data_IF_561260561006
#
_entry.id   IF_561260561006
#
_cell.length_a   1.000
_cell.length_b   1.000
_cell.length_c   1.000
_cell.angle_alpha   90.00
_cell.angle_beta   90.00
_cell.angle_gamma   90.00
#
_symmetry.space_group_name_H-M   'P 1'
#
loop_
_entity.id
_entity.type
_entity.pdbx_description
1 polymer ?
#
# COMPACT_ATOMS: atom_id res chain seq x y z
N UNK A 1 16.95 11.71 -17.38
CA UNK A 1 16.29 13.07 -16.73
C UNK A 1 15.69 12.84 -15.72
N UNK A 2 15.63 11.50 -15.70
CA UNK A 2 15.51 10.35 -14.35
C UNK A 2 16.34 10.07 -13.45
N UNK A 3 16.44 10.22 -12.16
CA UNK A 3 17.86 9.52 -11.64
C UNK A 3 16.66 9.03 -10.22
N UNK A 4 17.55 7.83 -10.26
CA UNK A 4 17.05 7.09 -9.36
C UNK A 4 18.60 7.21 -8.32
N UNK A 5 17.97 6.88 -6.86
CA UNK A 5 19.00 6.96 -5.78
C UNK A 5 19.51 5.97 -5.38
N UNK A 6 19.15 4.65 -5.64
CA UNK A 6 19.31 3.33 -5.94
C UNK A 6 18.95 2.23 -6.99
N UNK A 7 19.51 1.59 -7.10
CA UNK A 7 19.77 0.36 -8.02
C UNK A 7 18.20 -0.42 -8.03
N UNK A 8 17.81 -0.72 -8.82
CA UNK A 8 17.10 -1.56 -8.96
C UNK A 8 16.99 -2.70 -9.25
N UNK A 9 16.58 -4.09 -8.73
CA UNK A 9 17.12 -5.18 -8.29
C UNK A 9 16.69 -5.97 -9.78
N UNK A 10 17.24 -7.01 -10.34
CA UNK A 10 17.43 -7.64 -11.76
C UNK A 10 15.64 -8.17 -12.11
N UNK A 11 14.73 -8.34 -11.44
CA UNK A 11 13.58 -8.61 -11.38
C UNK A 11 12.67 -7.57 -11.93
N UNK A 12 12.93 -6.27 -11.12
CA UNK A 12 12.49 -4.84 -11.45
C UNK A 12 12.48 -4.40 -12.51
N UNK A 13 14.28 -4.39 -13.03
CA UNK A 13 14.44 -4.00 -13.69
C UNK A 13 13.79 -4.61 -15.41
N UNK A 14 13.76 -5.74 -15.21
CA UNK A 14 13.40 -6.69 -15.88
C UNK A 14 11.44 -6.21 -16.60
N UNK A 15 11.31 -6.16 -15.32
CA UNK A 15 9.66 -5.84 -15.35
C UNK A 15 9.30 -3.87 -15.63
N UNK A 16 10.41 -3.47 -15.39
CA UNK A 16 10.05 -2.59 -15.65
C UNK A 16 10.24 -1.85 -17.03
N UNK A 17 11.34 -2.42 -17.82
CA UNK A 17 11.52 -2.78 -19.42
C UNK A 17 10.52 -3.24 -20.36
N UNK A 18 9.64 -4.43 -19.62
CA UNK A 18 8.66 -4.75 -20.47
C UNK A 18 7.23 -4.01 -20.11
N UNK A 19 7.09 -3.07 -18.97
CA UNK A 19 6.01 -1.91 -18.69
C UNK A 19 6.52 -1.08 -20.06
N UNK A 20 7.64 -0.79 -19.94
CA UNK A 20 8.47 0.19 -20.97
C UNK A 20 7.86 -0.29 -22.28
N UNK A 21 8.10 -1.07 -22.98
CA UNK A 21 7.28 -1.82 -24.37
C UNK A 21 6.44 -2.26 -24.42
N UNK A 22 5.44 -2.36 -23.25
CA UNK A 22 4.16 -2.17 -23.38
C UNK A 22 3.35 -1.14 -24.22
N UNK A 23 4.49 0.05 -23.02
CA UNK A 23 3.65 1.09 -23.25
C UNK A 23 4.19 1.85 -24.59
N UNK A 24 5.18 1.49 -25.39
CA UNK A 24 5.47 1.49 -26.12
C UNK A 24 4.50 1.57 -27.51
N UNK A 25 4.23 -0.14 -27.44
CA UNK A 25 3.62 -0.25 -28.62
C UNK A 25 1.67 -0.12 -27.76
N UNK A 26 1.62 0.67 -27.09
CA UNK A 26 -0.11 0.97 -26.83
C UNK A 26 -1.00 0.52 -26.43
N UNK A 27 0.19 -0.74 -25.32
CA UNK A 27 -0.80 -1.82 -24.48
C UNK A 27 -0.91 -1.24 -23.27
N UNK A 28 -2.08 -1.53 -22.24
CA UNK A 28 -2.31 -1.57 -21.05
C UNK A 28 -1.58 -2.48 -20.10
N UNK A 29 -1.32 -2.40 -18.86
CA UNK A 29 -0.39 -3.34 -18.22
C UNK A 29 -1.01 -3.34 -16.95
N UNK A 30 -1.63 -4.20 -16.19
CA UNK A 30 -1.76 -4.39 -14.62
C UNK A 30 -0.41 -5.41 -14.15
N UNK A 31 0.28 -4.58 -13.19
CA UNK A 31 1.61 -4.65 -12.69
C UNK A 31 0.91 -5.80 -11.23
N UNK A 32 0.82 -6.50 -11.08
CA UNK A 32 0.65 -7.26 -9.91
C UNK A 32 1.78 -7.61 -8.74
N UNK A 33 2.29 -6.51 -7.37
CA UNK A 33 3.12 -6.74 -7.18
C UNK A 33 2.82 -6.80 -5.81
N UNK A 34 3.81 -7.12 -4.58
CA UNK A 34 3.99 -7.24 -3.55
C UNK A 34 3.65 -6.04 -2.39
N UNK A 35 3.11 -6.30 -1.68
CA UNK A 35 4.01 -5.03 -0.37
C UNK A 35 5.37 -4.74 -0.45
N UNK A 36 5.76 -3.82 -0.56
CA UNK A 36 7.15 -3.39 -0.68
C UNK A 36 7.90 -3.89 -1.99
N UNK A 37 7.71 -4.31 -3.07
CA UNK A 37 7.87 -4.46 -4.62
C UNK A 37 9.02 -3.36 -4.55
N UNK A 38 8.57 -2.36 -4.48
CA UNK A 38 8.98 -0.79 -5.44
C UNK A 38 8.08 -0.80 -6.47
N UNK A 39 6.42 -0.46 -6.56
CA UNK A 39 5.97 -0.38 -7.42
C UNK A 39 5.93 0.56 -8.28
N UNK A 40 6.01 2.12 -7.61
CA UNK A 40 6.30 3.78 -8.15
C UNK A 40 7.22 3.14 -9.21
N UNK A 41 8.91 2.75 -8.65
CA UNK A 41 9.74 2.68 -9.35
C UNK A 41 9.76 1.92 -10.99
N UNK A 42 8.68 0.94 -10.84
CA UNK A 42 8.53 -0.24 -12.28
C UNK A 42 8.07 0.70 -13.20
N UNK A 43 7.11 1.59 -13.16
CA UNK A 43 6.70 2.80 -13.99
C UNK A 43 7.44 4.47 -14.52
N UNK A 44 8.86 3.96 -13.69
CA UNK A 44 9.33 5.74 -14.34
C UNK A 44 10.39 5.48 -15.18
N UNK A 45 10.50 4.60 -16.20
CA UNK A 45 10.79 4.23 -17.71
C UNK A 45 10.10 4.81 -18.39
N UNK A 46 9.01 4.66 -18.25
CA UNK A 46 7.53 4.62 -19.15
C UNK A 46 7.14 6.08 -18.99
N UNK A 47 7.26 6.47 -17.99
CA UNK A 47 6.88 8.10 -17.59
C UNK A 47 8.12 8.59 -17.86
N UNK A 48 9.23 8.62 -18.19
CA UNK A 48 10.53 9.16 -18.77
C UNK A 48 10.49 9.46 -20.30
N UNK A 49 9.89 8.02 -20.85
CA UNK A 49 9.67 7.75 -22.26
C UNK A 49 8.53 8.84 -23.12
N UNK A 50 7.14 8.52 -22.34
CA UNK A 50 6.71 9.62 -22.71
C UNK A 50 6.53 10.85 -22.49
N UNK A 51 6.94 11.82 -21.71
CA UNK A 51 7.63 13.14 -21.29
C UNK A 51 8.58 13.41 -22.51
N UNK A 52 9.67 12.98 -22.50
CA UNK A 52 10.51 13.11 -23.90
C UNK A 52 9.90 12.97 -25.16
N UNK A 53 8.59 12.97 -25.21
CA UNK A 53 7.76 13.08 -26.31
C UNK A 53 6.54 14.23 -26.36
N UNK A 54 6.77 14.79 -25.10
CA UNK A 54 5.90 16.31 -24.69
C UNK A 54 4.71 15.51 -24.34
N UNK A 55 4.64 14.04 -23.68
CA UNK A 55 3.25 13.81 -23.63
C UNK A 55 2.97 14.31 -21.90
N UNK A 56 1.91 14.10 -21.43
CA UNK A 56 1.55 14.08 -20.27
C UNK A 56 1.28 12.73 -19.39
N UNK A 57 1.85 13.33 -18.35
CA UNK A 57 2.00 11.74 -17.16
C UNK A 57 0.98 12.08 -16.09
N UNK A 58 0.40 11.13 -15.67
CA UNK A 58 -0.75 10.82 -14.61
C UNK A 58 -0.74 9.76 -13.66
N UNK A 59 -0.30 10.48 -12.47
CA UNK A 59 -0.08 9.56 -11.16
C UNK A 59 -0.92 9.27 -10.26
N UNK A 60 -2.39 9.02 -10.32
CA UNK A 60 -3.71 8.57 -9.26
C UNK A 60 -3.36 7.52 -8.25
N UNK A 61 -4.04 7.84 -7.20
CA UNK A 61 -3.97 6.72 -6.25
C UNK A 61 -5.71 7.28 -5.31
N UNK A 62 -6.21 6.60 -4.57
CA UNK A 62 -7.07 6.38 -4.06
C UNK A 62 -6.70 7.56 -2.49
N UNK A 63 -6.00 7.54 -1.90
CA UNK A 63 -5.53 8.24 -1.23
C UNK A 63 -4.37 9.32 -0.88
N UNK A 64 -4.85 10.43 -0.61
CA UNK A 64 -4.44 12.14 -0.23
C UNK A 64 -2.92 11.77 0.42
N UNK A 65 -2.35 11.01 1.33
CA UNK A 65 -1.46 11.12 2.18
C UNK A 65 -0.25 10.24 1.21
N UNK A 66 -0.57 8.94 0.02
CA UNK A 66 0.10 8.90 -0.66
C UNK A 66 0.44 9.81 -1.40
N UNK A 67 -0.34 10.54 -2.44
CA UNK A 67 0.00 11.24 -3.24
C UNK A 67 1.07 12.56 -2.71
N UNK A 68 0.55 12.59 -0.95
CA UNK A 68 1.66 13.83 -0.32
C UNK A 68 3.15 13.17 -0.29
N UNK A 69 3.39 12.08 0.07
CA UNK A 69 4.77 11.21 -0.16
C UNK A 69 5.12 10.74 -1.46
N UNK A 70 4.45 10.91 -2.26
CA UNK A 70 5.07 10.84 -3.63
C UNK A 70 5.84 12.17 -4.22
N UNK A 71 4.93 13.47 -4.09
CA UNK A 71 5.86 14.45 -4.33
C UNK A 71 7.30 14.45 -4.37
N UNK A 72 7.55 14.02 -3.01
CA UNK A 72 9.11 14.64 -2.69
C UNK A 72 9.79 13.80 -3.40
N UNK A 73 9.50 12.51 -3.56
CA UNK A 73 10.09 11.42 -3.86
C UNK A 73 10.37 11.55 -6.02
N UNK A 74 8.84 12.11 -6.22
CA UNK A 74 9.05 12.06 -8.04
C UNK A 74 9.98 13.30 -8.40
N UNK A 75 9.63 14.05 -7.49
CA UNK A 75 10.40 15.57 -7.77
C UNK A 75 11.74 15.44 -7.59
N UNK A 76 12.21 14.27 -6.87
CA UNK A 76 13.95 14.21 -6.63
C UNK A 76 14.11 13.48 -7.81
N UNK A 77 13.31 12.21 -8.32
CA UNK A 77 13.53 11.28 -9.46
C UNK A 77 13.61 12.40 -10.50
N UNK A 78 12.75 13.42 -10.73
CA UNK A 78 12.29 14.02 -11.80
C UNK A 78 13.12 16.06 -11.99
N UNK A 79 14.23 15.97 -11.41
CA UNK A 79 14.54 17.16 -11.03
C UNK A 79 13.96 17.99 -11.46
N UNK A 80 14.02 18.51 -13.25
CA UNK A 80 13.79 19.20 -14.25
C UNK A 80 12.55 19.55 -14.81
N UNK A 81 11.83 18.61 -14.20
CA UNK A 81 10.23 18.59 -14.81
C UNK A 81 9.03 19.17 -13.53
N UNK A 82 8.34 19.86 -13.91
CA UNK A 82 7.96 20.19 -13.19
C UNK A 82 6.35 19.02 -12.92
N UNK A 83 6.27 18.98 -11.21
CA UNK A 83 5.31 17.77 -10.60
C UNK A 83 4.30 18.64 -9.68
N UNK A 84 3.16 18.25 -10.16
CA UNK A 84 2.02 19.03 -9.04
C UNK A 84 1.10 18.09 -8.42
N UNK A 85 0.77 18.75 -7.16
CA UNK A 85 -0.54 17.66 -6.86
C UNK A 85 -2.02 17.74 -6.96
N UNK A 86 -3.11 17.18 -7.17
CA UNK A 86 -4.27 17.78 -7.10
C UNK A 86 -5.02 17.22 -5.98
N UNK A 87 -5.51 17.37 -4.40
CA UNK A 87 -5.96 16.45 -3.98
C UNK A 87 -6.87 17.50 -3.02
N UNK A 88 -8.09 17.43 -2.79
CA UNK A 88 -9.20 17.43 -2.23
C UNK A 88 -9.19 19.21 -2.24
N UNK A 89 -9.06 20.11 -1.64
CA UNK A 89 -8.68 21.70 -1.97
C UNK A 89 -7.16 21.82 -2.55
N UNK A 90 -6.23 21.21 -2.44
CA UNK A 90 -4.63 21.77 -2.94
C UNK A 90 -5.32 21.36 -4.63
N UNK A 91 -5.77 22.45 -5.79
CA UNK A 91 -5.89 22.25 -6.94
C UNK A 91 -5.73 23.87 -7.30
N UNK A 92 -4.86 24.43 -6.82
CA UNK A 92 -4.82 26.01 -7.56
C UNK A 92 -4.09 25.98 -8.83
N UNK A 93 -3.22 25.00 -8.98
CA UNK A 93 -2.64 24.71 -10.15
C UNK A 93 -2.97 23.24 -10.44
N UNK A 94 -3.18 23.21 -12.07
CA UNK A 94 -3.85 22.08 -12.43
C UNK A 94 -3.00 21.31 -13.70
N UNK A 95 -1.85 21.88 -13.99
CA UNK A 95 -1.25 21.31 -15.51
C UNK A 95 0.38 21.72 -14.59
N UNK A 96 1.04 20.48 -15.21
CA UNK A 96 2.09 19.94 -15.21
C UNK A 96 2.85 19.09 -15.75
N UNK A 97 4.17 18.87 -16.28
CA UNK A 97 4.48 17.59 -16.70
C UNK A 97 4.55 16.48 -16.38
N UNK A 98 3.83 15.94 -14.97
CA UNK A 98 3.97 15.17 -14.10
C UNK A 98 2.72 15.32 -13.17
N UNK A 99 1.58 14.95 -13.08
CA UNK A 99 0.17 15.33 -12.05
C UNK A 99 0.30 13.98 -11.14
N UNK A 100 0.23 13.80 -9.95
CA UNK A 100 0.35 13.17 -9.09
C UNK A 100 -1.20 13.71 -8.22
N UNK A 101 -2.31 12.59 -8.03
CA UNK A 101 -3.42 13.47 -7.59
C UNK A 101 -4.41 12.17 -7.05
N UNK A 102 -5.42 12.47 -6.28
CA UNK A 102 -6.30 11.50 -5.80
C UNK A 102 -7.26 11.19 -7.29
N UNK A 103 -7.65 9.62 -6.80
CA UNK A 103 -8.46 9.49 -8.16
C UNK A 103 -9.86 9.49 -8.80
N UNK A 104 -10.38 11.30 -7.07
CA UNK A 104 -11.41 11.21 -7.47
C UNK A 104 -10.89 12.58 -8.27
N UNK A 105 -10.09 13.08 -8.23
CA UNK A 105 -9.50 14.52 -9.15
C UNK A 105 -9.30 14.04 -10.63
N UNK A 106 -9.22 12.70 -11.40
CA UNK A 106 -9.51 12.60 -12.56
C UNK A 106 -10.28 13.12 -13.17
N UNK A 107 -12.11 13.27 -12.58
CA UNK A 107 -12.90 13.92 -13.55
C UNK A 107 -12.80 15.43 -14.27
N UNK A 108 -11.36 15.90 -13.90
CA UNK A 108 -10.77 17.58 -14.38
C UNK A 108 -10.07 16.90 -15.64
N UNK A 109 -9.55 15.90 -16.17
CA UNK A 109 -8.60 15.49 -16.77
C UNK A 109 -9.13 14.83 -18.34
N UNK A 110 -10.25 14.80 -18.76
CA UNK A 110 -10.75 14.31 -20.02
C UNK A 110 -10.20 14.13 -21.09
N UNK A 111 -9.75 12.99 -21.15
CA UNK A 111 -8.94 12.67 -22.64
C UNK A 111 -7.15 13.58 -22.15
N UNK A 112 -6.91 13.57 -21.34
CA UNK A 112 -5.52 14.59 -21.12
C UNK A 112 -4.17 13.55 -21.25
N UNK A 113 -4.34 12.45 -20.05
CA UNK A 113 -2.68 11.78 -20.23
C UNK A 113 -2.72 10.60 -21.59
N UNK A 114 -1.19 10.77 -21.45
CA UNK A 114 -1.15 9.50 -22.67
C UNK A 114 -0.13 8.41 -22.17
N UNK A 115 -0.03 8.92 -20.57
CA UNK A 115 0.21 7.80 -19.60
C UNK A 115 -0.38 7.95 -18.40
N UNK A 116 -1.40 6.92 -18.17
CA UNK A 116 -2.17 7.55 -16.31
C UNK A 116 -1.90 5.99 -15.57
N UNK A 117 -1.28 6.54 -14.94
CA UNK A 117 -0.78 5.47 -13.85
C UNK A 117 -1.87 5.01 -12.70
N UNK A 118 -2.21 4.31 -12.13
CA UNK A 118 -3.17 4.24 -10.75
C UNK A 118 -3.15 3.02 -10.06
N UNK A 119 -2.28 3.38 -8.93
CA UNK A 119 -1.59 3.17 -7.71
C UNK A 119 -2.78 2.50 -6.48
N UNK A 120 -2.77 1.50 -6.07
CA UNK A 120 -3.84 0.48 -5.53
C UNK A 120 -5.00 0.59 -5.45
N UNK A 121 -5.53 0.25 -6.72
CA UNK A 121 -6.33 0.28 -7.11
C UNK A 121 -7.61 -1.14 -6.31
N UNK A 122 -6.50 -2.12 -5.80
CA UNK A 122 -7.88 -2.85 -4.56
C UNK A 122 -8.19 -1.69 -3.47
N UNK A 123 -7.83 -0.73 -3.28
CA UNK A 123 -8.21 0.22 -2.13
C UNK A 123 -9.39 0.86 -2.18
N UNK A 124 -9.97 1.22 -1.06
CA UNK A 124 -10.82 2.17 -1.10
C UNK A 124 -10.38 3.35 -1.26
N UNK A 125 -11.15 4.09 -1.45
CA UNK A 125 -12.55 4.60 -2.31
C UNK A 125 -12.31 3.71 -3.22
N UNK A 126 -11.34 3.56 -4.50
CA UNK A 126 -11.35 3.44 -5.87
C UNK A 126 -12.28 1.98 -5.83
N UNK A 127 -12.17 1.07 -5.22
CA UNK A 127 -12.13 -0.39 -5.47
C UNK A 127 -13.71 -0.12 -5.23
N UNK A 128 -14.60 -1.26 -6.34
CA UNK A 128 -15.53 -1.47 -6.40
C UNK A 128 -16.91 0.29 -6.71
N UNK A 129 -16.22 1.02 -7.02
CA UNK A 129 -16.65 2.35 -7.45
C UNK A 129 -17.00 2.53 -9.00
N UNK A 130 -17.74 2.88 -9.44
CA UNK A 130 -18.10 2.58 -10.87
C UNK A 130 -17.92 4.15 -11.41
N UNK A 131 -18.11 5.07 -10.51
CA UNK A 131 -18.22 6.34 -11.03
C UNK A 131 -16.55 7.10 -11.01
N UNK A 132 -15.91 6.31 -10.04
CA UNK A 132 -14.02 6.57 -10.02
C UNK A 132 -13.54 5.85 -11.01
N UNK A 133 -13.94 4.79 -11.51
CA UNK A 133 -13.94 4.07 -12.77
C UNK A 133 -13.99 4.51 -13.80
N UNK A 134 -15.39 5.24 -13.84
CA UNK A 134 -15.59 5.83 -15.58
C UNK A 134 -14.53 7.36 -15.41
N UNK A 135 -14.21 8.11 -14.09
CA UNK A 135 -13.12 9.33 -13.82
C UNK A 135 -12.41 8.64 -14.71
N UNK A 136 -11.62 7.64 -14.25
CA UNK A 136 -10.19 6.96 -14.90
C UNK A 136 -10.39 7.00 -16.25
N UNK A 137 -10.93 6.16 -17.03
CA UNK A 137 -11.38 5.81 -17.85
C UNK A 137 -10.97 6.71 -18.95
N UNK A 138 -12.19 8.11 -18.90
CA UNK A 138 -12.12 9.12 -19.48
C UNK A 138 -11.60 10.22 -19.30
N UNK A 139 -10.05 9.44 -18.64
CA UNK A 139 -9.43 10.67 -18.21
C UNK A 139 -7.96 10.24 -19.15
N UNK A 140 -8.01 9.13 -19.57
CA UNK A 140 -7.30 8.03 -20.43
C UNK A 140 -7.37 8.82 -22.34
N UNK A 141 -5.92 9.43 -22.34
CA UNK A 141 -5.45 9.31 -24.21
C UNK A 141 -4.62 8.55 -24.50
N UNK A 142 -3.68 8.06 -23.84
CA UNK A 142 -2.82 6.88 -24.54
C UNK A 142 -3.28 5.78 -24.14
N UNK A 143 -2.01 4.79 -23.33
CA UNK A 143 -1.68 3.82 -22.33
C UNK A 143 -2.26 4.17 -21.02
N UNK A 144 -2.30 2.88 -20.23
CA UNK A 144 -2.65 3.35 -18.70
C UNK A 144 -2.14 1.86 -18.00
N UNK A 145 -1.77 2.55 -17.10
CA UNK A 145 -0.97 1.07 -16.38
C UNK A 145 -1.69 0.99 -14.46
N UNK A 146 -2.22 0.14 -14.21
CA UNK A 146 -2.81 -0.49 -13.17
C UNK A 146 -1.43 -0.94 -12.15
N UNK A 147 -1.70 -0.49 -10.97
CA UNK A 147 -1.20 -1.05 -9.69
C UNK A 147 -1.57 -1.77 -8.78
N UNK A 148 -1.22 -2.94 -8.43
CA UNK A 148 -1.99 -3.59 -7.20
C UNK A 148 -0.80 -4.63 -6.68
N UNK A 149 -1.38 -5.03 -5.08
CA UNK A 149 -0.65 -6.03 -4.65
C UNK A 149 -1.75 -7.47 -4.56
N UNK A 150 -3.04 -7.05 -4.70
CA UNK A 150 -4.18 -7.99 -4.79
C UNK A 150 -5.06 -7.84 -5.53
N UNK A 151 -4.70 -7.97 -7.42
CA UNK A 151 -5.20 -7.32 -7.90
C UNK A 151 -6.73 -8.31 -7.94
N UNK A 152 -7.89 -8.21 -8.22
CA UNK A 152 -9.46 -9.04 -8.25
C UNK A 152 -8.98 -9.54 -9.68
N UNK A 153 -10.10 -10.91 -9.38
CA UNK A 153 -10.07 -11.13 -11.28
C UNK A 153 -10.87 -10.51 -12.35
N UNK A 154 -11.75 -9.35 -11.69
CA UNK A 154 -12.11 -8.56 -13.01
C UNK A 154 -11.00 -7.52 -13.05
N UNK A 155 -10.22 -6.67 -12.46
CA UNK A 155 -9.16 -6.40 -12.77
C UNK A 155 -8.36 -6.89 -13.79
N UNK A 156 -8.11 -8.29 -13.52
CA UNK A 156 -6.96 -8.81 -14.71
C UNK A 156 -8.03 -9.25 -15.76
N UNK A 157 -8.91 -9.69 -15.71
CA UNK A 157 -9.91 -9.79 -16.98
C UNK A 157 -9.98 -9.09 -17.63
N UNK A 158 -9.88 -7.92 -17.51
CA UNK A 158 -10.48 -6.10 -18.12
C UNK A 158 -9.13 -6.11 -18.58
N UNK A 159 -7.97 -6.10 -18.12
CA UNK A 159 -6.91 -6.11 -18.78
C UNK A 159 -6.39 -7.06 -20.13
N UNK A 160 -7.13 -8.37 -19.59
CA UNK A 160 -6.66 -9.17 -21.44
C UNK A 160 -7.64 -8.93 -21.76
N UNK A 161 -9.02 -8.69 -21.41
CA UNK A 161 -10.16 -8.15 -22.75
C UNK A 161 -9.64 -6.69 -23.35
N UNK A 162 -8.78 -6.27 -23.13
CA UNK A 162 -8.18 -4.65 -23.90
C UNK A 162 -6.95 -5.12 -24.32
N UNK A 163 -6.59 -6.21 -24.99
CA UNK A 163 -5.56 -6.76 -25.49
C UNK A 163 -4.43 -6.80 -24.61
N UNK A 164 -4.42 -6.04 -22.89
CA UNK A 164 -3.00 -6.02 -22.64
C UNK A 164 -2.36 -6.91 -21.68
N UNK A 165 -1.68 -7.08 -21.01
CA UNK A 165 -1.00 -7.55 -20.05
C UNK A 165 -0.58 -7.86 -18.49
N UNK A 166 -0.50 -8.92 -17.92
CA UNK A 166 -0.50 -8.91 -16.35
C UNK A 166 0.85 -9.23 -16.02
N UNK A 167 1.54 -8.13 -15.71
CA UNK A 167 3.00 -8.62 -14.62
C UNK A 167 3.31 -8.81 -13.43
N UNK A 168 3.72 -10.05 -13.00
CA UNK A 168 3.97 -9.98 -11.81
C UNK A 168 5.22 -9.80 -11.31
N UNK A 169 5.28 -9.39 -9.89
CA UNK A 169 6.59 -8.99 -8.94
C UNK A 169 6.36 -9.41 -7.61
N UNK A 170 6.80 -10.44 -7.14
CA UNK A 170 6.14 -11.17 -5.78
C UNK A 170 7.61 -11.12 -4.88
N UNK A 171 8.33 -10.58 -5.58
CA UNK A 171 9.83 -10.38 -4.35
C UNK A 171 9.72 -8.83 -4.23
N UNK A 172 10.17 -8.40 -2.92
CA UNK A 172 10.30 -7.56 -2.16
C UNK A 172 11.75 -6.86 -2.83
N UNK A 173 12.21 -5.49 -2.43
CA UNK A 173 13.08 -5.03 -3.36
C UNK A 173 14.48 -5.22 -2.21
N UNK A 174 14.11 -6.22 -1.15
CA UNK A 174 15.44 -6.59 -0.58
C UNK A 174 15.47 -7.85 -0.36
N UNK A 175 14.64 -8.62 -1.57
CA UNK A 175 14.89 -10.11 -1.45
C UNK A 175 14.90 -10.70 -0.46
N UNK A 176 13.69 -10.21 0.71
CA UNK A 176 13.32 -10.88 1.76
C UNK A 176 11.54 -11.19 1.58
N UNK A 177 11.29 -12.68 2.39
CA UNK A 177 9.62 -13.22 2.49
C UNK A 177 8.95 -12.14 3.35
N UNK A 178 7.23 -12.13 2.29
CA UNK A 178 6.49 -11.67 3.33
C UNK A 178 6.39 -12.57 4.49
N UNK A 179 5.90 -11.66 5.99
CA UNK A 179 6.15 -11.97 6.93
C UNK A 179 4.49 -13.04 7.20
N UNK A 180 4.75 -14.28 7.57
CA UNK A 180 4.08 -15.48 7.09
C UNK A 180 3.08 -15.01 8.27
N UNK A 181 1.86 -14.73 8.45
CA UNK A 181 1.08 -14.78 9.70
C UNK A 181 1.13 -15.80 10.62
N UNK A 182 0.78 -15.36 11.82
CA UNK A 182 0.42 -16.67 12.83
C UNK A 182 -0.59 -16.67 13.21
N UNK A 183 -1.72 -17.64 13.10
CA UNK A 183 -3.45 -17.44 13.69
C UNK A 183 -3.06 -17.89 15.16
N UNK A 184 -3.92 -17.20 15.91
CA UNK A 184 -4.29 -17.66 17.05
C UNK A 184 -6.07 -17.79 17.46
N UNK A 185 -6.22 -18.91 17.51
CA UNK A 185 -8.28 -18.82 17.73
C UNK A 185 -8.37 -18.71 19.19
N UNK A 186 -8.60 -17.50 19.36
CA UNK A 186 -8.83 -16.64 20.98
C UNK A 186 -9.99 -16.23 20.84
N UNK A 187 -10.65 -16.39 22.05
CA UNK A 187 -11.83 -15.25 23.02
C UNK A 187 -11.18 -14.18 23.48
N UNK A 188 -12.15 -12.97 23.77
CA UNK A 188 -11.88 -11.71 23.41
C UNK A 188 -11.36 -11.64 24.61
N UNK A 189 -11.58 -11.83 25.72
CA UNK A 189 -10.65 -12.10 26.99
C UNK A 189 -9.53 -12.44 27.14
N UNK A 190 -8.75 -13.85 26.37
CA UNK A 190 -7.76 -14.23 25.97
C UNK A 190 -7.01 -13.39 24.98
N UNK A 191 -7.35 -12.95 24.00
CA UNK A 191 -6.89 -11.98 22.93
C UNK A 191 -6.25 -10.95 23.81
N UNK A 192 -7.26 -9.86 24.75
CA UNK A 192 -7.28 -8.97 24.98
C UNK A 192 -5.60 -9.18 25.90
N UNK A 193 -5.16 -10.32 26.54
CA UNK A 193 -4.19 -10.55 27.57
C UNK A 193 -2.80 -11.01 26.80
N UNK A 194 -3.50 -11.85 25.60
CA UNK A 194 -2.26 -12.18 24.19
C UNK A 194 -1.73 -11.03 24.04
N UNK A 195 -2.33 -9.75 23.60
CA UNK A 195 -1.71 -8.32 22.90
C UNK A 195 -1.18 -7.88 24.19
N UNK A 196 -1.92 -7.51 25.29
CA UNK A 196 -0.97 -7.46 26.56
C UNK A 196 0.62 -7.87 26.27
N UNK A 197 0.49 -9.24 26.29
CA UNK A 197 1.95 -10.07 26.72
C UNK A 197 2.84 -9.78 25.37
N UNK A 198 2.34 -9.93 24.28
CA UNK A 198 3.39 -9.53 23.45
C UNK A 198 3.62 -7.77 23.30
N UNK A 199 3.00 -7.18 23.50
CA UNK A 199 3.67 -5.61 23.85
C UNK A 199 3.65 -5.13 24.58
N UNK A 200 4.07 -5.93 25.51
CA UNK A 200 4.80 -5.98 27.10
C UNK A 200 6.38 -6.58 25.92
N UNK A 201 6.37 -7.84 25.81
CA UNK A 201 7.66 -8.53 25.15
C UNK A 201 8.23 -7.56 24.14
N UNK A 202 7.82 -7.15 22.87
CA UNK A 202 8.32 -6.12 21.83
C UNK A 202 8.73 -4.61 22.95
N UNK A 203 7.72 -4.21 23.42
CA UNK A 203 8.56 -3.02 24.14
C UNK A 203 9.56 -3.12 25.03
N UNK A 204 10.05 -4.84 25.62
CA UNK A 204 11.38 -4.89 26.40
C UNK A 204 12.87 -5.25 25.07
N UNK A 205 12.21 -5.81 23.49
CA UNK A 205 13.10 -5.85 22.28
C UNK A 205 12.89 -4.40 22.04
N UNK A 206 12.00 -3.90 22.21
CA UNK A 206 12.09 -2.12 20.98
C UNK A 206 12.20 -2.50 20.05
N UNK A 207 10.62 -2.93 19.62
CA UNK A 207 9.98 -3.42 18.48
C UNK A 207 8.82 -2.56 18.62
N UNK A 208 8.84 -1.81 17.85
CA UNK A 208 7.55 -0.81 17.39
C UNK A 208 6.41 -1.93 17.01
N UNK A 209 5.11 -1.49 17.32
CA UNK A 209 3.92 -2.46 17.14
C UNK A 209 2.85 -1.55 16.93
N UNK A 210 2.00 -2.37 15.55
CA UNK A 210 0.95 -1.76 15.17
C UNK A 210 -0.63 -2.90 15.40
N UNK A 211 -1.57 -2.52 15.90
CA UNK A 211 -2.47 -3.18 16.34
C UNK A 211 -3.59 -3.02 15.58
N UNK A 212 -3.77 -3.78 14.92
CA UNK A 212 -5.00 -3.77 13.81
C UNK A 212 -6.20 -3.69 14.42
N UNK A 213 -7.30 -3.48 14.31
CA UNK A 213 -8.92 -3.25 14.87
C UNK A 213 -9.69 -3.21 13.68
N UNK A 214 -11.38 -4.03 13.47
CA UNK A 214 -12.16 -3.74 12.47
C UNK A 214 -12.45 -2.66 12.54
N UNK A 215 -12.80 -1.95 13.84
CA UNK A 215 -13.90 -0.48 13.59
C UNK A 215 -13.13 0.47 15.50
N UNK A 216 -13.35 1.77 14.63
CA UNK A 216 -13.31 2.84 16.25
C UNK A 216 -13.63 2.28 17.05
N UNK A 217 -14.80 2.07 16.94
CA UNK A 217 -15.42 1.62 18.63
C UNK A 217 -14.50 0.64 19.25
N UNK A 218 -13.97 -0.63 18.72
CA UNK A 218 -13.18 -1.35 19.01
C UNK A 218 -11.83 -1.20 18.71
N UNK A 219 -11.43 -0.39 18.65
CA UNK A 219 -10.10 0.25 19.03
C UNK A 219 -9.91 1.23 20.25
N UNK A 220 -11.23 1.97 20.43
CA UNK A 220 -11.04 2.77 21.18
C UNK A 220 -11.38 2.05 22.67
N UNK A 221 -12.01 0.51 22.63
CA UNK A 221 -12.14 0.05 23.62
C UNK A 221 -11.03 -0.69 23.94
N UNK A 222 -10.47 -1.31 23.02
CA UNK A 222 -8.90 -1.96 22.90
C UNK A 222 -7.88 -1.23 24.03
N UNK A 223 -7.43 0.02 23.24
CA UNK A 223 -6.94 0.63 23.53
C UNK A 223 -7.04 1.09 25.32
N UNK A 224 -8.43 1.98 25.60
CA UNK A 224 -8.29 2.24 27.06
C UNK A 224 -8.02 0.69 27.72
N UNK A 225 -8.66 -0.36 27.59
CA UNK A 225 -7.55 -1.46 28.54
C UNK A 225 -6.21 -1.56 28.29
N UNK A 226 -5.59 -1.59 26.85
CA UNK A 226 -4.17 -1.79 26.80
C UNK A 226 -3.51 -0.42 27.81
N UNK A 227 -3.96 0.49 27.55
CA UNK A 227 -3.03 1.50 28.03
C UNK A 227 -3.45 1.78 29.44
N UNK A 228 -3.90 0.88 30.51
CA UNK A 228 -3.91 0.41 31.64
C UNK A 228 -2.34 -0.11 31.76
N UNK A 229 -2.09 -0.75 31.01
CA UNK A 229 -1.11 -2.36 31.38
C UNK A 229 0.22 -1.93 30.70
N UNK A 230 0.28 -1.24 29.64
CA UNK A 230 1.05 -0.59 28.54
C UNK A 230 1.16 0.57 28.46
N UNK A 231 2.35 1.73 29.23
CA UNK A 231 2.25 2.43 28.86
C UNK A 231 2.58 3.40 27.29
N UNK A 232 2.97 4.27 26.94
CA UNK A 232 3.08 5.14 25.65
C UNK A 232 2.53 4.52 24.62
N UNK A 233 1.46 4.53 24.49
CA UNK A 233 0.78 3.93 23.36
C UNK A 233 -0.37 4.61 22.74
N UNK A 234 -0.92 4.95 21.67
CA UNK A 234 -1.90 5.90 20.78
C UNK A 234 -3.00 4.94 20.20
N UNK A 235 -3.64 5.18 20.15
CA UNK A 235 -5.14 4.82 19.16
C UNK A 235 -5.52 6.22 17.68
N UNK A 236 -5.04 5.58 16.75
CA UNK A 236 -5.11 5.89 15.43
C UNK A 236 -6.38 5.92 14.82
N UNK A 237 -6.95 7.01 14.16
CA UNK A 237 -8.59 6.60 13.20
C UNK A 237 -8.19 7.55 12.43
N UNK A 238 -9.23 6.87 11.23
CA UNK A 238 -9.65 8.23 9.79
C UNK A 238 -10.40 9.57 10.54
N UNK A 239 -11.28 9.87 12.10
CA UNK A 239 -11.60 10.85 12.59
C UNK A 239 -10.70 11.58 13.36
N UNK A 240 -9.48 11.26 13.75
CA UNK A 240 -8.93 11.74 15.10
C UNK A 240 -7.71 12.58 13.79
N UNK A 241 -8.30 14.17 14.11
CA UNK A 241 -7.12 15.24 14.22
C UNK A 241 -6.43 15.29 14.21
N UNK A 242 -5.33 14.30 15.56
CA UNK A 242 -4.09 14.44 15.62
C UNK A 242 -3.62 13.27 14.89
N UNK A 243 -3.80 12.53 14.22
CA UNK A 243 -3.39 11.26 13.47
C UNK A 243 -1.92 11.49 13.13
N UNK A 244 -1.65 12.62 12.49
CA UNK A 244 -0.23 12.84 11.95
C UNK A 244 1.09 12.81 12.83
N UNK A 245 -0.26 13.60 14.08
CA UNK A 245 0.99 14.15 15.36
C UNK A 245 1.33 12.71 15.61
N UNK A 246 0.48 11.81 15.99
CA UNK A 246 0.97 10.30 16.32
C UNK A 246 1.50 9.76 15.39
N UNK A 247 1.10 9.75 14.76
CA UNK A 247 2.66 9.22 13.53
C UNK A 247 3.84 9.06 13.84
N UNK A 248 3.90 10.84 13.71
CA UNK A 248 5.52 11.50 13.68
C UNK A 248 5.88 10.83 15.06
N UNK A 249 5.46 11.04 16.10
CA UNK A 249 5.79 10.41 17.48
C UNK A 249 5.84 8.79 17.16
N UNK A 250 4.86 7.96 16.87
CA UNK A 250 5.35 7.04 16.53
C UNK A 250 6.75 6.61 15.94
N UNK A 251 6.47 7.67 14.70
CA UNK A 251 8.73 7.08 14.30
C UNK A 251 9.22 7.54 14.65
N UNK A 252 9.11 8.53 15.65
CA UNK A 252 10.34 9.30 16.72
C UNK A 252 10.36 8.37 17.94
N UNK A 253 9.91 7.06 17.80
CA UNK A 253 9.76 5.93 19.07
C UNK A 253 9.20 6.75 19.89
N UNK A 254 8.74 7.65 20.35
CA UNK A 254 7.74 8.40 21.49
C UNK A 254 6.70 7.22 22.01
N UNK A 255 6.41 6.98 20.91
CA UNK A 255 4.81 5.81 21.21
C UNK A 255 5.93 4.49 20.56
N UNK A 256 5.61 3.24 21.56
CA UNK A 256 5.68 1.89 21.30
C UNK A 256 4.82 0.95 20.98
N UNK A 257 3.45 1.25 21.14
CA UNK A 257 2.69 0.76 20.11
C UNK A 257 1.17 1.66 19.58
N UNK A 258 0.66 1.78 18.18
CA UNK A 258 -0.48 2.32 17.94
C UNK A 258 -1.55 1.31 17.48
N UNK A 259 -3.04 1.88 17.91
CA UNK A 259 -4.11 0.51 17.86
C UNK A 259 -4.48 1.97 17.02
N UNK A 260 -5.01 0.94 16.09
CA UNK A 260 -5.33 1.80 14.47
C UNK A 260 -6.83 0.74 13.86
N UNK A 261 -7.05 1.29 12.83
CA UNK A 261 -7.98 0.67 11.87
C UNK A 261 -7.23 -0.10 10.69
N UNK A 262 -8.07 0.11 9.59
CA UNK A 262 -7.36 0.10 8.41
C UNK A 262 -6.61 1.39 7.85
N UNK A 263 -6.52 2.31 8.39
CA UNK A 263 -6.15 3.97 8.06
C UNK A 263 -4.78 3.48 8.12
N UNK A 264 -4.37 2.76 8.55
CA UNK A 264 -2.45 2.67 8.87
C UNK A 264 -2.36 0.99 7.69
N UNK A 265 -3.28 0.71 7.28
CA UNK A 265 -2.82 -0.73 6.31
C UNK A 265 -1.83 -0.33 5.33
N UNK A 266 -1.87 1.09 5.04
CA UNK A 266 -1.40 2.36 3.64
C UNK A 266 -0.64 3.63 4.19
N UNK A 267 0.08 4.14 3.75
CA UNK A 267 1.10 5.42 3.62
C UNK A 267 2.04 5.74 5.04
N UNK A 268 2.17 4.40 6.08
CA UNK A 268 3.25 4.13 6.58
C UNK A 268 4.33 3.56 6.52
N UNK A 269 6.05 3.81 6.60
CA UNK A 269 6.62 2.90 6.78
C UNK A 269 7.40 2.74 8.30
N UNK A 270 7.39 1.78 8.73
CA UNK A 270 8.49 2.11 10.23
C UNK A 270 9.13 0.80 10.34
N UNK A 271 10.27 1.09 10.64
CA UNK A 271 11.50 0.12 11.01
C UNK A 271 11.14 -0.83 12.05
N UNK A 272 11.70 -2.42 12.10
CA UNK A 272 11.32 -3.03 12.92
C UNK A 272 10.00 -3.42 13.38
N UNK A 273 8.97 -3.42 12.67
CA UNK A 273 7.58 -2.92 12.90
C UNK A 273 7.46 -4.68 12.77
N UNK A 274 6.18 -4.49 14.06
CA UNK A 274 5.28 -6.05 14.35
C UNK A 274 4.37 -5.75 14.68
N UNK A 275 3.35 -6.35 14.13
CA UNK A 275 1.71 -6.59 13.54
C UNK A 275 1.06 -7.28 14.69
N UNK A 276 0.08 -6.99 14.98
CA UNK A 276 -0.83 -7.84 15.19
C UNK A 276 -2.31 -7.77 14.81
N UNK A 277 -3.04 -8.47 14.52
CA UNK A 277 -4.61 -7.81 14.25
C UNK A 277 -5.78 -8.90 15.15
N UNK A 278 -6.39 -8.01 16.01
CA UNK A 278 -7.51 -8.29 16.47
C UNK A 278 -8.85 -8.44 16.14
N UNK A 279 -9.10 -9.76 16.14
CA UNK A 279 -10.89 -9.67 15.55
C UNK A 279 -10.67 -10.01 13.53
N UNK A 280 -9.64 -10.67 13.87
CA UNK A 280 -8.94 -11.05 12.56
C UNK A 280 -10.16 -11.68 11.90
N UNK A 281 -10.96 -12.58 12.44
CA UNK A 281 -12.76 -13.14 11.73
C UNK A 281 -13.53 -12.31 11.82
N UNK A 282 -13.17 -10.88 11.77
CA UNK A 282 -14.54 -9.79 11.60
C UNK A 282 -14.56 -9.81 9.97
N UNK A 283 -15.94 -9.62 9.67
CA UNK A 283 -16.28 -9.53 8.45
C UNK A 283 -15.62 -8.32 7.49
N UNK A 284 -15.16 -7.23 8.22
CA UNK A 284 -14.73 -6.09 7.46
C UNK A 284 -13.33 -6.12 7.25
N UNK A 285 -12.35 -7.39 7.96
CA UNK A 285 -11.04 -8.00 6.88
C UNK A 285 -11.49 -9.04 5.91
N UNK A 286 -11.18 -8.12 4.77
CA UNK A 286 -11.04 -9.70 3.71
C UNK A 286 -9.60 -9.89 3.65
N UNK A 287 -9.10 -10.68 2.54
CA UNK A 287 -7.80 -11.37 2.36
C UNK A 287 -6.60 -10.44 1.82
N UNK A 288 -7.29 -9.73 0.89
CA UNK A 288 -6.59 -8.14 0.58
C UNK A 288 -6.17 -7.44 1.82
N UNK A 289 -6.89 -6.93 2.14
CA UNK A 289 -6.93 -6.25 3.94
C UNK A 289 -5.93 -6.71 4.20
N UNK A 290 -6.02 -8.00 4.76
CA UNK A 290 -5.06 -8.68 5.58
C UNK A 290 -3.48 -8.89 4.98
N UNK A 291 -3.62 -9.28 3.97
CA UNK A 291 -2.57 -9.37 2.98
C UNK A 291 -1.87 -8.06 2.91
N UNK A 292 -2.27 -6.92 2.65
CA UNK A 292 -1.73 -5.30 2.89
C UNK A 292 -1.20 -5.35 4.96
N UNK A 293 -1.98 -5.71 5.55
CA UNK A 293 -1.40 -5.54 6.84
C UNK A 293 -0.59 -6.56 7.03
N UNK A 294 -0.25 -7.76 6.80
CA UNK A 294 1.31 -8.19 7.01
C UNK A 294 1.85 -7.69 5.90
N UNK A 295 1.90 -7.48 5.30
CA UNK A 295 2.79 -6.30 4.50
C UNK A 295 3.70 -5.08 4.99
N UNK A 296 2.99 -4.64 6.31
CA UNK A 296 3.58 -3.42 7.34
C UNK A 296 5.00 -4.17 7.83
N UNK A 297 4.80 -5.39 8.11
CA UNK A 297 5.93 -5.83 8.68
C UNK A 297 7.17 -6.17 7.79
N UNK A 298 8.52 -6.14 8.45
CA UNK A 298 9.88 -6.37 7.83
C UNK A 298 10.04 -5.50 6.66
N UNK A 299 9.67 -4.49 6.31
CA UNK A 299 9.89 -3.88 5.18
C UNK A 299 11.07 -2.57 5.02
N UNK A 300 11.65 -2.70 6.14
CA UNK A 300 13.55 -2.34 5.84
C UNK A 300 14.38 -3.32 5.67
N UNK A 301 15.12 -2.82 4.77
CA UNK A 301 16.87 -3.60 4.70
C UNK A 301 17.34 -4.17 5.95
N UNK A 302 17.30 -2.86 6.69
CA UNK A 302 18.21 -3.41 8.17
C UNK A 302 17.55 -3.94 8.92
N UNK A 303 16.00 -4.26 8.78
CA UNK A 303 14.87 -4.53 9.20
C UNK A 303 13.76 -5.57 8.84
N UNK A 304 14.59 -6.62 8.25
CA UNK A 304 13.52 -7.31 6.96
C UNK A 304 12.67 -8.64 7.58
N UNK A 305 12.65 -8.07 9.13
CA UNK A 305 11.83 -9.45 9.82
C UNK A 305 10.84 -9.07 10.38
N UNK A 306 9.62 -9.67 10.87
CA UNK A 306 8.48 -8.92 11.89
C UNK A 306 7.84 -10.03 11.91
N UNK A 307 7.30 -10.10 13.52
CA UNK A 307 6.16 -10.82 13.73
C UNK A 307 4.87 -10.30 13.32
N UNK A 308 3.58 -11.26 12.53
CA UNK A 308 2.70 -11.11 11.84
C UNK A 308 1.71 -11.96 13.11
N UNK A 309 0.69 -11.40 13.61
CA UNK A 309 -0.24 -12.33 14.55
C UNK A 309 -1.37 -12.26 13.91
N UNK A 310 -2.13 -12.77 13.55
CA UNK A 310 -3.70 -12.63 13.17
C UNK A 310 -4.57 -13.33 14.45
N UNK A 311 -5.49 -12.87 15.33
CA UNK A 311 -5.65 -12.98 16.46
C UNK A 311 -7.43 -13.17 16.19
N UNK A 312 -8.07 -14.34 15.95
CA UNK A 312 -9.87 -14.04 15.79
C UNK A 312 -10.32 -15.38 16.54
N UNK A 313 -11.94 -15.55 16.66
CA UNK A 313 -12.45 -16.79 17.48
C UNK A 313 -12.52 -17.82 17.04
N UNK A 314 -12.55 -17.96 15.37
CA UNK A 314 -12.93 -18.56 14.28
C UNK A 314 -11.99 -18.62 13.14
N UNK A 315 -11.51 -19.65 12.44
CA UNK A 315 -10.70 -19.77 11.04
C UNK A 315 -11.50 -18.89 9.85
N UNK A 316 -11.77 -18.27 8.92
CA UNK A 316 -12.77 -17.31 8.20
C UNK A 316 -11.26 -17.94 7.02
N UNK A 317 -12.25 -18.04 5.64
CA UNK A 317 -12.31 -18.42 4.39
C UNK A 317 -10.97 -17.38 4.00
N UNK A 318 -11.23 -16.11 4.75
CA UNK A 318 -10.73 -14.67 4.20
C UNK A 318 -8.88 -15.04 5.00
N UNK A 319 -9.52 -15.30 5.75
CA UNK A 319 -8.13 -15.78 6.91
C UNK A 319 -7.40 -16.57 6.19
N UNK A 320 -7.64 -17.58 5.75
CA UNK A 320 -6.52 -18.74 5.29
C UNK A 320 -6.38 -18.22 3.74
N UNK A 321 -7.50 -17.74 3.36
CA UNK A 321 -7.05 -17.30 1.55
C UNK A 321 -5.60 -15.91 1.78
N UNK A 322 -6.09 -15.02 3.22
CA UNK A 322 -4.71 -14.59 3.09
C UNK A 322 -3.03 -15.40 3.10
N UNK A 323 -3.36 -16.21 4.13
CA UNK A 323 -2.20 -17.25 4.67
C UNK A 323 -1.39 -17.51 3.64
N UNK A 324 -2.17 -18.43 2.68
CA UNK A 324 -2.30 -19.17 1.51
C UNK A 324 -1.31 -18.02 0.72
N UNK A 325 -1.97 -17.05 -0.08
CA UNK A 325 -1.39 -15.81 -0.84
C UNK A 325 -0.28 -15.87 -0.65
N UNK A 326 0.25 -15.44 0.85
CA UNK A 326 1.46 -14.81 1.33
C UNK A 326 2.27 -16.03 1.17
N UNK A 327 1.96 -17.12 1.28
CA UNK A 327 3.01 -18.76 1.16
C UNK A 327 3.15 -18.41 0.11
N UNK A 328 2.23 -18.72 -1.08
CA UNK A 328 2.18 -18.56 -2.35
C UNK A 328 3.27 -17.36 -3.44
N UNK A 329 2.64 -16.42 -2.78
CA UNK A 329 3.80 -15.36 -3.08
C UNK A 329 5.46 -15.61 -2.33
N UNK A 330 5.57 -16.05 -1.28
CA UNK A 330 7.51 -16.58 -0.98
C UNK A 330 7.72 -17.28 -1.90
N UNK A 331 6.68 -18.32 -2.50
CA UNK A 331 7.51 -19.64 -3.67
C UNK A 331 7.26 -19.02 -4.59
N UNK A 332 6.45 -18.62 -4.98
CA UNK A 332 6.98 -17.20 -6.54
C UNK A 332 7.94 -16.66 -6.74
N UNK A 333 8.31 -15.89 -5.31
CA UNK A 333 9.65 -15.25 -5.11
C UNK A 333 11.15 -16.19 -5.03
N UNK A 334 10.75 -17.51 -5.15
CA UNK A 334 11.64 -18.64 -4.63
C UNK A 334 12.52 -18.33 -3.02
N UNK A 335 11.20 -17.96 -2.17
CA UNK A 335 12.11 -17.89 -0.70
C UNK A 335 11.70 -18.88 0.10
N UNK A 336 11.22 -20.05 -0.27
CA UNK A 336 10.50 -20.72 0.11
C UNK A 336 11.43 -22.07 -0.16
#
# INVERSE_FOLDING_TARGET
VLHLDYPLSKAQEEISKQVLEHVKSGKNVLIHAVTGAGKTELVYQSMEYILKKGGHVGFATPRKDVVIDLIPRVQEACPKLSVIAVYGEHNSKLEADIILLTCHQLYRYPSYFDLLIMDEIDAFPYRGNEVLHAFFQNSIRGSYVLLSATPSEKDIKEIKDDHGDVLELFERYHHHKLPEPVLLEKKRFSMIVTVIKKLLQYKKENKPTFVFVPTIELGEKLFSILNLFVSHGSFVSSKEERRRIDIEKFKANEFHYLVTTSILERGVTVKNLQVIVTDADHPLFDASGLIQIAGRAGRKIDAPEGEVIFIGKEKTDEIQRAITEIHRYNEKAGLL
#
